data_IF_189853857327
#
_entry.id   IF_189853857327
#
_cell.length_a   1.000
_cell.length_b   1.000
_cell.length_c   1.000
_cell.angle_alpha   90.00
_cell.angle_beta   90.00
_cell.angle_gamma   90.00
#
_symmetry.space_group_name_H-M   'P 1'
#
loop_
_entity.id
_entity.type
_entity.pdbx_description
1 polymer ?
#
# COMPACT_ATOMS: atom_id res chain seq x y z
N UNK A 1 41.96 3.37 -19.49
CA UNK A 1 41.62 4.86 -19.69
C UNK A 1 40.20 5.06 -19.96
N UNK A 2 39.70 6.29 -19.16
CA UNK A 2 38.16 6.66 -19.64
C UNK A 2 38.81 7.96 -20.25
N UNK A 3 38.23 8.32 -21.19
CA UNK A 3 37.69 9.50 -21.58
C UNK A 3 36.74 10.56 -21.58
N UNK A 4 37.29 11.32 -21.16
CA UNK A 4 36.03 12.39 -20.81
C UNK A 4 35.63 13.19 -21.59
N UNK A 5 34.49 14.11 -21.88
CA UNK A 5 34.34 15.08 -22.19
C UNK A 5 33.12 16.21 -21.57
N UNK A 6 33.56 17.00 -21.30
CA UNK A 6 32.58 18.53 -21.15
C UNK A 6 33.08 19.38 -21.73
N UNK A 7 32.56 20.41 -22.02
CA UNK A 7 31.41 21.08 -22.06
C UNK A 7 30.98 21.64 -23.13
N UNK A 8 29.76 22.32 -23.50
CA UNK A 8 29.52 23.49 -24.17
C UNK A 8 28.12 24.25 -24.18
N UNK A 9 28.02 25.18 -23.12
CA UNK A 9 27.05 26.07 -23.20
C UNK A 9 26.46 27.14 -24.62
N UNK A 10 25.26 27.24 -24.68
CA UNK A 10 24.77 29.02 -24.67
C UNK A 10 22.85 29.03 -24.15
N UNK A 11 23.46 29.97 -23.20
CA UNK A 11 22.07 31.21 -23.50
C UNK A 11 20.98 31.12 -22.65
N UNK A 12 20.72 32.57 -22.14
CA UNK A 12 19.65 32.95 -21.67
C UNK A 12 18.31 32.77 -21.96
N UNK A 13 17.13 33.21 -21.51
CA UNK A 13 16.04 34.35 -22.01
C UNK A 13 15.49 34.80 -20.69
N UNK A 14 15.72 35.88 -20.34
CA UNK A 14 14.76 36.90 -19.08
C UNK A 14 13.56 37.27 -19.44
N UNK A 15 12.77 37.97 -18.46
CA UNK A 15 11.37 38.26 -18.67
C UNK A 15 10.39 38.16 -17.41
N UNK A 16 10.45 38.43 -16.51
CA UNK A 16 9.32 39.40 -16.03
C UNK A 16 7.79 39.33 -16.21
N UNK A 17 7.26 38.66 -14.90
CA UNK A 17 6.03 39.80 -14.43
C UNK A 17 4.74 39.30 -15.27
N UNK A 18 3.48 39.05 -14.47
CA UNK A 18 2.11 40.21 -14.21
C UNK A 18 1.26 39.62 -13.04
N UNK A 19 1.37 40.00 -11.72
CA UNK A 19 0.53 39.62 -11.30
C UNK A 19 -0.76 40.89 -11.46
N UNK A 20 -2.22 40.29 -10.95
CA UNK A 20 -3.74 41.06 -11.00
C UNK A 20 -4.42 39.92 -11.57
N UNK A 21 -6.27 39.88 -10.78
CA UNK A 21 -6.28 39.95 -9.19
C UNK A 21 -7.59 38.71 -9.01
N UNK A 22 -7.99 38.79 -7.77
CA UNK A 22 -9.23 37.74 -7.50
C UNK A 22 -10.53 38.88 -7.60
N UNK A 23 -11.54 38.01 -7.92
CA UNK A 23 -12.29 37.93 -6.46
C UNK A 23 -13.31 36.82 -6.70
N UNK A 24 -13.85 36.64 -5.29
CA UNK A 24 -14.59 35.57 -4.65
C UNK A 24 -15.82 34.86 -5.39
N UNK A 25 -16.52 34.04 -4.83
CA UNK A 25 -17.76 33.11 -4.75
C UNK A 25 -17.46 32.18 -5.89
N UNK A 26 -17.80 30.77 -5.03
CA UNK A 26 -18.73 30.03 -4.26
C UNK A 26 -18.14 28.71 -4.05
N UNK A 27 -18.11 28.68 -2.71
CA UNK A 27 -18.67 26.78 -2.06
C UNK A 27 -19.06 26.01 -2.94
N UNK A 28 -19.63 25.15 -3.69
CA UNK A 28 -19.91 24.41 -4.03
C UNK A 28 -20.37 23.14 -2.72
N UNK A 29 -21.54 22.95 -2.10
CA UNK A 29 -22.02 22.27 -1.27
C UNK A 29 -21.26 20.75 -1.43
N UNK A 30 -21.36 19.88 0.00
CA UNK A 30 -21.31 18.60 0.46
C UNK A 30 -21.93 17.52 -0.52
N UNK A 31 -21.82 17.63 -2.06
CA UNK A 31 -21.99 16.16 -2.03
C UNK A 31 -21.44 15.15 -1.52
N UNK A 32 -21.93 14.55 -0.13
CA UNK A 32 -22.07 13.30 0.51
C UNK A 32 -23.12 12.64 -0.84
N UNK A 33 -22.20 12.16 -1.78
CA UNK A 33 -23.09 11.01 -2.78
C UNK A 33 -22.77 9.80 -2.24
N UNK A 34 -23.70 9.35 -1.19
CA UNK A 34 -23.48 8.26 -0.59
C UNK A 34 -23.43 6.82 -1.60
N UNK A 35 -21.81 6.80 -1.81
CA UNK A 35 -21.73 5.50 -2.94
C UNK A 35 -22.33 4.11 -2.78
N UNK A 36 -23.11 3.75 -3.29
CA UNK A 36 -23.82 2.78 -3.03
C UNK A 36 -22.74 1.58 -4.06
N UNK A 37 -21.58 1.18 -3.35
CA UNK A 37 -21.21 0.16 -3.66
C UNK A 37 -22.20 -0.92 -3.76
N UNK A 38 -22.14 -1.31 -4.58
CA UNK A 38 -22.88 -3.60 -4.68
C UNK A 38 -21.68 -4.13 -3.89
N UNK A 39 -21.81 -4.55 -2.90
CA UNK A 39 -21.09 -5.42 -1.78
C UNK A 39 -20.39 -5.99 -3.19
N UNK A 40 -20.57 -6.33 -4.21
CA UNK A 40 -20.27 -7.78 -5.43
C UNK A 40 -19.00 -7.55 -6.11
N UNK A 41 -19.08 -6.08 -6.28
CA UNK A 41 -17.78 -5.49 -6.73
C UNK A 41 -16.70 -5.12 -6.02
N UNK A 42 -16.63 -5.83 -4.76
CA UNK A 42 -14.92 -5.96 -3.57
C UNK A 42 -14.30 -6.84 -4.65
N UNK A 43 -12.91 -6.31 -5.25
CA UNK A 43 -11.69 -7.47 -5.60
C UNK A 43 -11.73 -8.75 -4.82
N UNK A 44 -11.00 -9.63 -5.24
CA UNK A 44 -10.58 -10.78 -4.38
C UNK A 44 -9.56 -10.82 -3.16
N UNK A 45 -10.35 -10.61 -2.59
CA UNK A 45 -9.91 -9.91 -1.37
C UNK A 45 -10.07 -10.91 -0.07
N UNK A 46 -10.68 -11.90 -0.31
CA UNK A 46 -11.01 -12.92 0.60
C UNK A 46 -11.81 -12.40 1.76
N UNK A 47 -11.81 -12.66 3.01
CA UNK A 47 -12.86 -12.21 3.98
C UNK A 47 -12.20 -10.82 4.47
N UNK A 48 -13.56 -10.09 4.98
CA UNK A 48 -13.55 -8.28 5.72
C UNK A 48 -13.47 -8.88 6.86
N UNK A 49 -12.09 -7.79 7.26
CA UNK A 49 -12.01 -7.38 8.17
C UNK A 49 -13.17 -7.12 9.61
N UNK A 50 -13.24 -7.36 10.94
CA UNK A 50 -14.34 -6.75 11.97
C UNK A 50 -14.37 -5.12 12.41
N UNK A 51 -12.87 -4.90 11.74
CA UNK A 51 -12.34 -3.56 11.94
C UNK A 51 -12.15 -2.46 11.18
N UNK A 52 -12.69 -1.50 11.03
CA UNK A 52 -12.11 -0.18 10.06
C UNK A 52 -10.88 0.06 10.16
N UNK A 53 -9.84 0.51 8.57
CA UNK A 53 -8.44 0.61 9.37
C UNK A 53 -7.87 0.42 7.50
N UNK A 54 -6.81 0.60 7.72
CA UNK A 54 -5.69 0.54 6.64
C UNK A 54 -4.92 -0.81 7.26
N UNK A 55 -5.11 -2.05 5.83
CA UNK A 55 -4.92 -3.09 5.78
C UNK A 55 -3.80 -3.45 4.48
N UNK A 56 -2.84 -3.96 4.65
CA UNK A 56 -2.06 -5.21 3.70
C UNK A 56 -2.94 -6.46 3.42
N UNK A 57 -3.28 -6.59 2.18
CA UNK A 57 -3.54 -8.15 1.59
C UNK A 57 -2.84 -8.42 0.68
N UNK A 58 -2.48 -9.48 0.95
CA UNK A 58 -1.75 -10.63 0.77
C UNK A 58 -2.25 -11.80 -0.14
N UNK A 59 -2.10 -11.79 -1.58
CA UNK A 59 -2.19 -12.43 -2.35
C UNK A 59 -1.65 -13.50 -3.32
N UNK A 60 -2.17 -14.77 -3.91
CA UNK A 60 -0.83 -14.88 -4.86
C UNK A 60 0.01 -15.78 -4.34
N UNK A 61 0.05 -16.62 -3.14
CA UNK A 61 0.79 -17.22 -2.25
C UNK A 61 1.36 -18.87 -2.49
N UNK A 62 2.17 -19.12 -2.62
CA UNK A 62 2.87 -20.12 -2.73
C UNK A 62 3.93 -20.60 -1.91
N UNK A 63 4.53 -21.56 -1.41
CA UNK A 63 5.66 -22.01 -1.01
C UNK A 63 7.07 -22.00 -0.90
N UNK A 64 7.48 -21.68 -1.75
CA UNK A 64 8.81 -21.04 -2.24
C UNK A 64 8.54 -19.66 -3.66
N UNK A 65 9.77 -18.99 -3.40
CA UNK A 65 9.17 -17.76 -4.51
C UNK A 65 9.35 -18.26 -6.08
N UNK A 66 10.43 -19.26 -6.53
CA UNK A 66 9.96 -19.62 -7.96
C UNK A 66 9.27 -21.01 -8.08
N UNK A 67 7.83 -21.48 -7.26
CA UNK A 67 6.97 -22.19 -7.60
C UNK A 67 6.74 -22.02 -8.90
N UNK A 68 6.73 -23.15 -9.35
CA UNK A 68 5.77 -23.36 -10.88
C UNK A 68 4.23 -22.89 -10.69
N UNK A 69 3.64 -22.10 -10.49
CA UNK A 69 1.94 -21.91 -10.60
C UNK A 69 1.07 -22.63 -11.71
N UNK A 70 0.50 -23.42 -11.33
CA UNK A 70 -0.94 -23.63 -12.23
C UNK A 70 -2.17 -23.06 -11.88
N UNK A 71 -2.06 -21.98 -11.99
CA UNK A 71 -3.04 -20.80 -11.07
C UNK A 71 -2.88 -19.82 -10.75
N UNK A 72 -3.79 -19.28 -9.53
CA UNK A 72 -3.88 -17.80 -9.27
C UNK A 72 -3.14 -18.27 -7.93
N UNK A 73 -3.12 -19.24 -6.99
CA UNK A 73 -2.25 -19.78 -5.94
C UNK A 73 -3.47 -19.56 -4.61
N UNK A 74 -2.76 -20.04 -3.03
CA UNK A 74 -3.32 -19.71 -2.04
C UNK A 74 -3.65 -18.69 -1.41
N UNK A 75 -5.09 -18.04 -0.98
CA UNK A 75 -5.40 -16.80 -0.47
C UNK A 75 -4.13 -16.55 0.14
N UNK A 76 -4.27 -14.63 0.82
CA UNK A 76 -3.49 -14.75 1.74
C UNK A 76 -3.99 -14.11 2.58
N UNK A 77 -3.22 -13.81 4.19
CA UNK A 77 -3.64 -13.05 5.02
C UNK A 77 -4.12 -11.64 4.71
N UNK A 78 -4.97 -10.83 5.42
CA UNK A 78 -5.19 -9.24 5.61
C UNK A 78 -4.38 -9.14 6.75
N UNK A 79 -3.84 -8.00 7.28
CA UNK A 79 -2.71 -7.84 7.79
C UNK A 79 -3.14 -6.33 8.11
N UNK A 80 -3.15 -6.18 9.62
CA UNK A 80 -4.12 -5.00 9.97
C UNK A 80 -4.93 -4.60 10.99
N UNK A 81 -5.60 -3.93 11.58
CA UNK A 81 -5.32 -2.49 10.92
C UNK A 81 -4.03 -1.96 11.28
N UNK A 82 -3.49 -1.15 10.12
CA UNK A 82 -2.32 -0.44 10.41
C UNK A 82 -2.32 1.04 10.30
N UNK A 83 -1.13 1.61 10.83
CA UNK A 83 -1.29 3.53 10.77
C UNK A 83 -0.88 3.33 9.48
N UNK A 84 0.39 2.54 8.98
CA UNK A 84 0.90 3.42 7.33
C UNK A 84 1.63 1.65 7.27
N UNK A 85 1.47 1.72 5.66
CA UNK A 85 2.49 0.84 4.70
C UNK A 85 3.97 1.64 3.75
N UNK A 86 4.75 1.17 4.14
CA UNK A 86 6.27 1.71 3.36
C UNK A 86 6.87 1.09 2.77
N UNK A 87 6.56 0.97 2.13
CA UNK A 87 7.67 0.14 0.62
C UNK A 87 8.62 0.91 -0.05
N UNK A 88 10.07 -0.07 0.50
CA UNK A 88 11.38 1.07 0.30
C UNK A 88 12.18 0.05 -0.19
N UNK A 89 12.66 0.68 -2.05
CA UNK A 89 13.37 0.11 -2.66
C UNK A 89 13.08 -0.76 -3.43
N UNK A 90 11.21 -1.14 -3.26
CA UNK A 90 10.95 -2.60 -3.75
C UNK A 90 11.60 -3.95 -3.04
N UNK A 91 12.27 -3.70 -2.24
CA UNK A 91 12.70 -4.77 -0.89
C UNK A 91 12.21 -4.93 0.39
N UNK A 92 11.33 -3.91 0.83
CA UNK A 92 11.45 -4.33 2.28
C UNK A 92 9.55 -3.36 2.28
N UNK A 93 8.90 -4.19 2.96
CA UNK A 93 7.30 -3.65 3.27
C UNK A 93 7.24 -3.53 4.75
N UNK A 94 7.40 -2.40 5.45
CA UNK A 94 7.05 -2.08 6.62
C UNK A 94 5.89 -1.55 6.92
N UNK A 95 5.07 -2.24 8.01
CA UNK A 95 3.86 -1.93 9.02
C UNK A 95 4.00 -1.37 10.38
N UNK A 96 3.34 -0.17 10.43
CA UNK A 96 3.54 0.24 12.07
C UNK A 96 1.54 -0.15 11.80
N UNK A 97 1.86 -0.65 13.08
CA UNK A 97 0.27 -1.18 13.97
C UNK A 97 -0.10 0.03 15.09
N UNK A 98 -1.21 0.53 15.80
CA UNK A 98 -1.43 1.29 16.34
C UNK A 98 -0.83 0.93 17.82
N UNK A 99 -0.78 -0.69 18.27
CA UNK A 99 -0.64 -1.02 19.35
C UNK A 99 0.15 -2.23 18.92
N UNK A 100 0.69 -3.11 20.36
CA UNK A 100 1.15 -4.00 20.08
C UNK A 100 0.56 -5.09 20.16
N UNK A 101 -0.62 -5.00 21.11
CA UNK A 101 -1.43 -6.11 20.99
C UNK A 101 -1.81 -6.57 19.51
N UNK A 102 -2.26 -5.74 18.09
CA UNK A 102 -2.67 -5.50 17.43
C UNK A 102 -1.72 -6.55 16.53
N UNK A 103 -0.42 -6.11 17.12
CA UNK A 103 0.61 -6.46 15.83
C UNK A 103 1.10 -8.03 16.32
N UNK A 104 1.00 -8.23 17.85
CA UNK A 104 1.14 -9.64 18.20
C UNK A 104 -0.28 -11.01 17.63
N UNK A 105 -1.65 -10.30 16.82
CA UNK A 105 -2.21 -11.33 16.28
C UNK A 105 -1.48 -12.00 15.14
N UNK A 106 -0.82 -10.97 14.27
CA UNK A 106 -0.27 -10.93 12.88
C UNK A 106 1.49 -11.89 13.38
N UNK A 107 2.11 -11.29 14.26
CA UNK A 107 3.62 -11.20 14.42
C UNK A 107 3.51 -11.69 16.08
N UNK A 108 3.52 -13.23 16.12
CA UNK A 108 3.51 -13.87 17.80
C UNK A 108 4.38 -13.49 18.53
N UNK A 109 5.65 -12.71 18.21
CA UNK A 109 6.86 -12.74 18.94
C UNK A 109 7.35 -11.05 18.91
N UNK A 110 6.59 -10.35 18.66
CA UNK A 110 6.26 -9.01 18.69
C UNK A 110 6.68 -8.14 19.43
N UNK A 111 7.90 -7.48 20.07
CA UNK A 111 8.11 -6.61 21.30
C UNK A 111 7.77 -5.08 20.56
N UNK A 112 7.59 -4.96 19.19
CA UNK A 112 7.85 -3.29 18.46
C UNK A 112 6.22 -3.61 18.39
N UNK A 113 6.04 -2.44 17.47
CA UNK A 113 4.64 -2.33 16.88
C UNK A 113 5.47 -1.74 15.52
N UNK A 114 6.11 -1.84 15.38
CA UNK A 114 6.77 -1.57 13.77
C UNK A 114 7.60 -2.90 13.50
N UNK A 115 6.81 -3.73 12.53
CA UNK A 115 7.87 -4.99 11.31
C UNK A 115 7.87 -4.35 10.30
N UNK A 116 9.07 -5.44 9.47
CA UNK A 116 9.41 -5.12 8.57
C UNK A 116 9.38 -6.69 7.83
N UNK A 117 8.60 -6.56 6.39
CA UNK A 117 8.53 -7.96 5.09
C UNK A 117 9.79 -7.67 4.55
N UNK A 118 10.08 -8.65 3.96
CA UNK A 118 11.09 -8.87 2.66
C UNK A 118 10.37 -8.94 1.66
N UNK A 119 10.76 -8.26 0.71
CA UNK A 119 10.39 -8.86 -0.35
C UNK A 119 11.53 -9.84 -1.49
N UNK A 120 11.30 -10.99 -1.27
CA UNK A 120 12.52 -11.64 -1.96
C UNK A 120 12.26 -12.15 -3.41
N UNK A 121 12.93 -12.30 -4.12
CA UNK A 121 12.39 -12.34 -5.85
C UNK A 121 11.25 -11.92 -6.41
N UNK A 122 11.18 -10.75 -5.95
CA UNK A 122 9.79 -10.18 -6.50
C UNK A 122 8.25 -10.85 -5.79
N UNK A 123 8.76 -11.37 -4.51
CA UNK A 123 7.88 -11.69 -3.38
C UNK A 123 7.77 -11.42 -1.89
N UNK A 124 6.66 -10.97 -1.32
CA UNK A 124 6.94 -10.57 -0.41
C UNK A 124 6.58 -12.11 1.08
N UNK A 125 8.16 -11.93 1.62
CA UNK A 125 7.66 -13.04 2.83
C UNK A 125 7.27 -12.58 4.02
N UNK A 126 6.30 -13.70 4.22
CA UNK A 126 5.17 -13.31 5.66
C UNK A 126 5.09 -14.85 5.76
N UNK A 127 5.52 -14.91 7.18
CA UNK A 127 5.47 -16.30 7.68
C UNK A 127 6.59 -17.28 6.82
N UNK A 128 5.81 -18.46 6.42
CA UNK A 128 7.03 -19.23 6.07
C UNK A 128 6.42 -19.57 4.48
N UNK A 129 5.71 -18.27 4.38
CA UNK A 129 5.36 -18.36 2.56
C UNK A 129 5.55 -17.17 1.92
N UNK A 130 5.21 -17.54 0.65
CA UNK A 130 6.00 -16.14 -0.27
C UNK A 130 4.51 -15.61 -1.34
N UNK A 131 3.80 -14.15 -1.05
CA UNK A 131 3.32 -13.81 -2.22
C UNK A 131 3.56 -12.95 -3.27
N UNK A 132 2.62 -13.32 -4.58
CA UNK A 132 3.70 -12.56 -5.44
C UNK A 132 2.78 -11.10 -5.36
N UNK A 133 1.74 -11.24 -5.11
CA UNK A 133 1.17 -9.86 -4.80
C UNK A 133 0.70 -9.28 -3.69
N UNK A 134 0.62 -7.89 -3.30
CA UNK A 134 0.17 -6.93 -2.25
C UNK A 134 -0.12 -5.98 -2.63
N UNK A 135 -1.38 -5.40 -1.91
CA UNK A 135 -2.09 -4.20 -2.07
C UNK A 135 -2.43 -3.68 -0.75
N UNK A 136 -2.42 -2.25 -0.64
CA UNK A 136 -2.57 -1.88 0.23
C UNK A 136 -4.33 -1.01 0.45
N UNK A 137 -5.13 -1.55 1.25
CA UNK A 137 -6.16 -1.41 1.31
C UNK A 137 -6.50 -0.24 2.44
N UNK A 138 -7.20 0.71 2.48
CA UNK A 138 -8.20 1.56 3.65
C UNK A 138 -9.73 0.73 3.44
N UNK A 139 -10.64 0.40 4.62
CA UNK A 139 -11.74 -0.25 4.86
C UNK A 139 -12.23 0.24 5.50
N UNK A 140 -13.65 1.05 5.56
CA UNK A 140 -14.36 1.64 5.84
C UNK A 140 -15.31 0.67 6.68
N UNK A 141 -15.66 1.05 7.82
CA UNK A 141 -16.70 0.36 8.83
C UNK A 141 -17.81 -0.06 7.85
N UNK A 142 -18.52 0.98 7.00
CA UNK A 142 -19.43 0.13 6.77
C UNK A 142 -19.45 -1.41 5.78
N UNK A 143 -17.71 -1.88 5.62
CA UNK A 143 -17.41 -3.08 4.85
C UNK A 143 -16.97 -4.11 6.12
N UNK A 144 -17.36 -3.69 7.45
CA UNK A 144 -16.19 -4.49 8.33
C UNK A 144 -17.63 -5.52 8.40
N UNK A 145 -17.27 -6.84 8.81
CA UNK A 145 -18.26 -8.00 9.06
C UNK A 145 -18.64 -7.56 10.49
N UNK A 146 -19.45 -7.55 10.58
CA UNK A 146 -20.70 -7.80 12.34
C UNK A 146 -20.64 -8.75 13.05
#
# INVERSE_FOLDING_TARGET
>A
MCPSFEPMSPQAMPWVTTWLAQPMLSAPQLFSKRMKHPAKDLPDWGEMPTRPGLYLSLSHGRDFPQQTMRGRGFPGPKIGPVLYVRTQYGQEVTLRFANKRDAARFFPNATTTTHTLQVIEGTLVYSDKCFGDWNVCFIAAEFCVK
#
